data_IF_404539472118
#
_entry.id   IF_404539472118
#
_cell.length_a   1.000
_cell.length_b   1.000
_cell.length_c   1.000
_cell.angle_alpha   90.00
_cell.angle_beta   90.00
_cell.angle_gamma   90.00
#
_symmetry.space_group_name_H-M   'P 1'
#
loop_
_entity.id
_entity.type
_entity.pdbx_description
1 polymer ?
#
# COMPACT_ATOMS: atom_id res chain seq x y z
N UNK A 1 33.15 -11.63 -5.26
CA UNK A 1 33.21 -10.43 -4.88
C UNK A 1 32.20 -9.30 -5.19
N UNK A 2 31.45 -9.68 -6.31
CA UNK A 2 30.75 -8.94 -7.24
C UNK A 2 29.46 -8.04 -7.17
N UNK A 3 29.27 -9.07 -6.16
CA UNK A 3 27.08 -9.01 -5.61
C UNK A 3 27.47 -8.30 -4.52
N UNK A 4 28.07 -7.50 -3.54
CA UNK A 4 27.40 -6.68 -2.92
C UNK A 4 28.15 -5.15 -2.99
N UNK A 5 28.32 -4.68 -4.22
CA UNK A 5 28.25 -3.47 -4.63
C UNK A 5 26.97 -2.90 -5.01
N UNK A 6 25.79 -3.45 -5.49
CA UNK A 6 24.56 -3.11 -5.91
C UNK A 6 23.80 -2.63 -4.78
N UNK A 7 23.55 -3.29 -3.66
CA UNK A 7 23.28 -2.95 -2.50
C UNK A 7 23.43 -1.44 -1.93
N UNK A 8 24.55 -0.98 -1.94
CA UNK A 8 25.01 0.17 -1.76
C UNK A 8 24.59 1.60 -2.53
N UNK A 9 24.72 1.14 -3.54
CA UNK A 9 24.12 2.39 -4.44
C UNK A 9 22.94 3.17 -3.97
N UNK A 10 21.54 2.15 -3.33
CA UNK A 10 20.79 2.58 -2.85
C UNK A 10 20.10 3.42 -1.84
N UNK A 11 20.98 3.92 -0.99
CA UNK A 11 20.90 4.39 0.12
C UNK A 11 21.52 5.83 0.12
N UNK A 12 22.51 6.39 -0.49
CA UNK A 12 22.59 7.72 -1.28
C UNK A 12 21.96 8.26 -1.99
N UNK A 13 21.09 7.59 -2.88
CA UNK A 13 20.26 7.74 -3.64
C UNK A 13 18.71 8.31 -2.93
N UNK A 14 18.74 8.14 -2.18
CA UNK A 14 17.26 7.96 -1.15
C UNK A 14 17.07 9.69 -0.29
N UNK A 15 18.05 10.13 -0.03
CA UNK A 15 17.85 11.54 0.83
C UNK A 15 18.24 12.47 -0.38
N UNK A 16 18.72 12.25 -1.52
CA UNK A 16 18.76 13.44 -2.68
C UNK A 16 17.12 13.54 -3.18
N UNK A 17 16.73 11.91 -3.58
CA UNK A 17 15.31 12.45 -4.22
C UNK A 17 14.22 13.30 -3.39
N UNK A 18 14.51 13.49 -2.11
CA UNK A 18 13.24 14.38 -1.53
C UNK A 18 13.85 15.49 -0.58
N UNK A 19 14.61 16.29 -1.93
CA UNK A 19 14.20 17.90 -1.16
C UNK A 19 13.77 18.21 -1.94
N UNK A 20 12.49 19.14 -1.68
CA UNK A 20 11.48 19.84 -2.16
C UNK A 20 11.78 20.99 -1.51
N UNK A 21 11.68 22.00 -2.01
CA UNK A 21 11.29 23.78 -1.67
C UNK A 21 9.73 23.73 -1.01
N UNK A 22 9.82 24.90 -0.18
CA UNK A 22 8.54 25.07 0.68
C UNK A 22 7.11 25.57 -0.33
N UNK A 23 6.15 25.19 -0.39
CA UNK A 23 5.49 25.73 -0.88
C UNK A 23 5.19 27.07 -0.25
N UNK A 24 5.60 28.13 -0.98
CA UNK A 24 5.01 29.94 -0.80
C UNK A 24 3.43 29.74 -1.77
N UNK A 25 2.23 30.28 -1.09
CA UNK A 25 1.14 30.93 -1.92
C UNK A 25 1.81 31.36 -3.16
N UNK A 26 1.35 30.69 -4.53
CA UNK A 26 1.59 30.94 -5.37
C UNK A 26 0.14 31.87 -6.00
N UNK A 27 0.44 33.01 -6.60
CA UNK A 27 -0.59 33.63 -7.09
C UNK A 27 -1.32 32.95 -8.11
N UNK A 28 -0.51 32.30 -8.61
CA UNK A 28 -0.72 31.50 -10.75
C UNK A 28 -1.74 29.99 -9.63
N UNK A 29 -2.71 29.93 -10.41
CA UNK A 29 -3.06 28.77 -10.53
C UNK A 29 -2.68 27.91 -10.92
N UNK A 30 -2.15 26.69 -9.80
CA UNK A 30 -1.65 25.50 -10.10
C UNK A 30 -2.03 24.69 -11.52
N UNK A 31 -1.02 23.95 -11.86
CA UNK A 31 -1.15 23.48 -13.33
C UNK A 31 -1.57 22.07 -13.06
N UNK A 32 -2.53 21.67 -13.76
CA UNK A 32 -3.13 20.28 -14.02
C UNK A 32 -1.98 19.56 -15.15
N UNK A 33 -1.98 18.37 -14.18
CA UNK A 33 -0.91 16.96 -15.19
C UNK A 33 -2.08 16.81 -16.10
N UNK A 34 -1.57 16.14 -17.18
CA UNK A 34 -2.12 16.05 -18.48
C UNK A 34 -2.49 14.61 -18.03
N UNK A 35 -4.03 14.34 -18.61
CA UNK A 35 -5.06 13.03 -18.61
C UNK A 35 -3.77 12.09 -18.96
N UNK A 36 -2.65 12.29 -19.81
CA UNK A 36 -2.27 11.41 -20.75
C UNK A 36 -1.13 10.32 -19.46
N UNK A 37 -0.86 11.47 -18.44
CA UNK A 37 0.37 11.20 -17.44
C UNK A 37 -0.86 9.70 -16.56
N UNK A 38 -1.67 10.15 -16.56
CA UNK A 38 -2.24 9.05 -16.08
C UNK A 38 -2.11 7.40 -16.33
N UNK A 39 -1.26 7.43 -17.86
CA UNK A 39 -1.70 5.78 -18.73
C UNK A 39 -0.44 4.97 -18.56
N UNK A 40 0.48 6.05 -18.82
CA UNK A 40 1.96 5.86 -18.80
C UNK A 40 3.10 5.52 -17.43
N UNK A 41 3.85 4.94 -17.34
CA UNK A 41 4.93 4.70 -16.31
C UNK A 41 5.65 6.01 -16.37
N UNK A 42 5.62 6.65 -14.81
CA UNK A 42 6.72 7.29 -14.47
C UNK A 42 5.98 8.83 -15.13
N UNK A 43 5.33 8.89 -15.72
CA UNK A 43 4.76 10.29 -16.73
C UNK A 43 4.47 11.48 -15.93
N UNK A 44 3.69 11.03 -15.08
CA UNK A 44 3.53 12.92 -13.90
C UNK A 44 4.63 13.15 -13.67
N UNK A 45 6.65 12.39 -13.52
CA UNK A 45 7.29 12.73 -13.09
C UNK A 45 8.41 13.24 -14.44
N UNK A 46 7.81 12.87 -15.44
CA UNK A 46 8.90 12.91 -16.29
C UNK A 46 8.24 14.29 -16.90
N UNK A 47 6.59 14.76 -16.81
CA UNK A 47 5.80 15.79 -17.17
C UNK A 47 6.45 17.20 -16.29
N UNK A 48 6.92 16.82 -15.15
CA UNK A 48 7.39 17.82 -14.43
C UNK A 48 9.00 17.98 -14.53
N UNK A 49 9.51 17.32 -15.51
CA UNK A 49 10.80 17.23 -15.13
C UNK A 49 12.00 16.70 -14.13
N UNK A 50 10.86 16.03 -13.53
CA UNK A 50 12.06 15.18 -12.44
C UNK A 50 12.46 13.91 -13.03
N UNK A 51 13.40 13.65 -13.97
CA UNK A 51 13.55 12.78 -14.65
C UNK A 51 14.02 11.30 -13.50
N UNK A 52 14.78 11.56 -12.41
CA UNK A 52 15.04 10.92 -11.30
C UNK A 52 14.29 10.09 -10.99
N UNK A 53 13.36 10.94 -10.69
CA UNK A 53 12.05 9.99 -9.90
C UNK A 53 11.35 9.09 -11.18
N UNK A 54 10.94 9.94 -12.06
CA UNK A 54 10.49 9.07 -13.41
C UNK A 54 10.89 7.54 -13.84
N UNK A 55 12.34 8.05 -14.30
CA UNK A 55 13.23 6.60 -14.22
C UNK A 55 12.70 5.97 -13.18
N UNK A 56 13.05 6.62 -11.78
CA UNK A 56 12.57 5.21 -10.51
C UNK A 56 11.57 4.22 -10.80
N UNK A 57 10.38 5.24 -11.13
CA UNK A 57 9.31 4.67 -11.06
C UNK A 57 9.04 3.93 -12.29
N UNK A 58 9.04 3.96 -13.21
CA UNK A 58 9.14 3.59 -14.53
C UNK A 58 9.80 2.13 -14.06
N UNK A 59 11.07 2.44 -14.29
CA UNK A 59 11.82 1.39 -13.75
C UNK A 59 11.00 0.12 -12.59
N UNK A 60 10.50 0.44 -11.68
CA UNK A 60 9.90 -0.65 -10.25
C UNK A 60 8.69 -0.71 -11.43
N UNK A 61 8.07 -0.38 -12.08
CA UNK A 61 6.48 -0.60 -12.35
C UNK A 61 6.96 -1.37 -13.30
N UNK A 62 7.66 -1.40 -14.36
CA UNK A 62 8.18 -2.14 -15.61
C UNK A 62 8.64 -3.41 -15.41
N UNK A 63 9.81 -2.81 -14.20
CA UNK A 63 10.38 -4.53 -13.62
C UNK A 63 9.40 -5.44 -12.89
N UNK A 64 8.59 -4.42 -12.00
CA UNK A 64 7.76 -5.67 -11.57
C UNK A 64 6.16 -6.27 -12.00
N UNK A 65 6.21 -5.69 -13.30
CA UNK A 65 5.06 -6.07 -14.23
C UNK A 65 5.70 -7.28 -15.13
N UNK A 66 7.02 -6.91 -15.53
CA UNK A 66 7.93 -7.86 -16.72
C UNK A 66 8.12 -9.41 -15.31
N UNK A 67 8.41 -8.89 -14.17
CA UNK A 67 9.13 -10.32 -13.53
C UNK A 67 7.70 -10.79 -13.42
N UNK A 68 6.75 -10.71 -13.23
CA UNK A 68 5.55 -10.77 -12.75
C UNK A 68 4.47 -11.70 -13.85
N UNK A 69 4.47 -11.13 -15.13
CA UNK A 69 4.32 -11.75 -16.53
C UNK A 69 5.37 -13.31 -16.76
N UNK A 70 6.48 -12.92 -16.31
CA UNK A 70 7.76 -13.84 -17.04
C UNK A 70 7.70 -15.11 -16.02
N UNK A 71 6.65 -15.05 -14.57
CA UNK A 71 7.19 -16.12 -13.75
C UNK A 71 5.33 -16.05 -13.01
N UNK A 72 4.64 -15.72 -14.37
CA UNK A 72 3.33 -15.98 -13.89
C UNK A 72 2.86 -17.08 -13.07
N UNK A 73 2.94 -18.40 -14.26
CA UNK A 73 2.95 -19.53 -14.06
C UNK A 73 3.34 -20.64 -13.38
N UNK A 74 5.22 -19.92 -12.72
CA UNK A 74 5.63 -20.96 -11.51
C UNK A 74 5.62 -20.32 -10.21
N UNK A 75 5.18 -18.97 -9.97
CA UNK A 75 4.34 -18.62 -8.94
C UNK A 75 3.10 -19.29 -9.07
N UNK A 76 2.44 -19.54 -10.00
CA UNK A 76 0.85 -19.77 -9.89
C UNK A 76 1.17 -21.31 -9.09
N UNK A 77 1.55 -21.61 -9.85
CA UNK A 77 1.83 -23.62 -9.21
C UNK A 77 2.58 -23.89 -7.62
N UNK A 78 3.15 -22.54 -7.53
CA UNK A 78 3.62 -22.58 -6.23
C UNK A 78 2.86 -21.68 -5.00
N UNK A 79 1.71 -21.52 -5.37
CA UNK A 79 0.70 -20.35 -4.39
C UNK A 79 -0.21 -21.42 -4.22
N UNK A 80 -1.07 -20.41 -3.33
CA UNK A 80 -2.28 -20.90 -3.05
C UNK A 80 -3.33 -20.00 -2.91
N UNK A 81 -2.50 -18.58 -2.64
CA UNK A 81 -3.01 -17.20 -2.69
C UNK A 81 -3.53 -16.76 -3.89
N UNK A 82 -4.79 -15.92 -4.14
CA UNK A 82 -4.85 -14.58 -4.95
C UNK A 82 -3.64 -13.06 -5.21
N UNK A 83 -2.66 -13.23 -4.05
CA UNK A 83 -1.48 -12.65 -4.01
C UNK A 83 -0.56 -13.25 -4.45
N UNK A 84 -0.57 -14.64 -5.02
CA UNK A 84 0.63 -14.93 -5.60
C UNK A 84 1.64 -14.54 -6.40
N UNK A 85 1.23 -13.34 -7.67
CA UNK A 85 1.67 -13.14 -8.60
C UNK A 85 2.53 -11.56 -7.59
N UNK A 86 2.72 -11.36 -6.52
CA UNK A 86 3.65 -10.56 -5.91
C UNK A 86 4.20 -9.14 -6.36
N UNK A 87 5.44 -10.08 -7.11
CA UNK A 87 5.81 -8.73 -8.54
C UNK A 87 4.97 -7.84 -8.80
N UNK A 88 4.04 -8.51 -9.05
CA UNK A 88 3.00 -7.55 -10.12
C UNK A 88 2.49 -6.69 -9.60
N UNK A 89 2.21 -7.32 -8.33
CA UNK A 89 1.48 -6.68 -8.07
C UNK A 89 2.25 -5.26 -7.23
N UNK A 90 3.48 -5.34 -7.07
CA UNK A 90 4.38 -4.61 -6.61
C UNK A 90 4.31 -3.43 -7.56
N UNK A 91 4.60 -3.99 -9.00
CA UNK A 91 5.16 -3.34 -9.85
C UNK A 91 3.49 -2.53 -10.56
N UNK A 92 2.19 -2.74 -10.18
CA UNK A 92 1.21 -1.66 -10.16
C UNK A 92 0.90 -0.91 -9.23
N UNK A 93 1.53 -1.13 -7.75
CA UNK A 93 1.52 -0.49 -7.21
C UNK A 93 2.51 0.63 -7.02
N UNK A 94 3.82 0.56 -7.35
CA UNK A 94 4.75 1.32 -7.59
C UNK A 94 3.94 2.75 -8.69
N UNK A 95 3.00 1.83 -9.78
CA UNK A 95 2.18 2.86 -10.42
C UNK A 95 1.44 3.68 -9.87
N UNK A 96 0.21 2.85 -9.00
CA UNK A 96 -0.16 3.68 -8.41
C UNK A 96 -0.27 4.73 -7.48
N UNK A 97 1.37 4.57 -6.47
CA UNK A 97 1.56 5.31 -5.79
C UNK A 97 2.15 6.90 -6.46
N UNK A 98 2.56 6.62 -7.45
CA UNK A 98 3.40 7.34 -8.76
C UNK A 98 2.28 8.86 -9.08
N UNK A 99 0.80 7.82 -9.59
CA UNK A 99 -0.45 8.56 -10.01
C UNK A 99 -0.81 9.28 -9.14
N UNK A 100 -0.66 9.44 -7.55
CA UNK A 100 -1.02 10.05 -6.62
C UNK A 100 -0.98 11.72 -6.82
N UNK A 101 0.33 11.80 -7.49
CA UNK A 101 0.91 13.04 -8.27
C UNK A 101 -0.47 14.22 -8.85
N UNK A 102 -1.13 12.98 -9.29
CA UNK A 102 -1.92 13.63 -10.11
C UNK A 102 -3.66 13.68 -9.89
N UNK A 103 -3.95 13.06 -8.84
CA UNK A 103 -4.46 13.29 -7.38
C UNK A 103 -4.31 14.59 -6.73
N UNK A 104 -3.05 14.93 -6.01
CA UNK A 104 -2.30 16.20 -5.52
C UNK A 104 -2.72 17.33 -6.51
N UNK A 105 -2.67 17.33 -7.85
CA UNK A 105 -2.50 18.32 -8.69
C UNK A 105 -4.18 19.04 -8.90
N UNK A 106 -4.95 18.16 -9.19
CA UNK A 106 -6.24 18.24 -8.66
C UNK A 106 -6.71 18.58 -7.48
N UNK A 107 -6.16 18.40 -6.68
CA UNK A 107 -6.96 18.72 -5.11
C UNK A 107 -6.15 20.65 -5.12
N UNK A 108 -5.06 20.44 -5.15
CA UNK A 108 -4.52 21.51 -5.56
C UNK A 108 -5.34 22.74 -6.12
N UNK A 109 -5.95 22.76 -7.44
CA UNK A 109 -6.91 23.41 -8.68
C UNK A 109 -8.19 23.28 -7.57
N UNK A 110 -8.52 21.93 -7.11
CA UNK A 110 -9.74 22.36 -6.17
C UNK A 110 -9.60 23.63 -5.08
N UNK A 111 -8.93 22.89 -4.66
CA UNK A 111 -8.60 24.62 -3.47
C UNK A 111 -8.33 25.89 -3.76
N UNK A 112 -7.73 26.09 -5.12
CA UNK A 112 -7.45 27.06 -5.63
C UNK A 112 -8.74 28.43 -5.93
N UNK A 113 -9.74 27.18 -6.48
CA UNK A 113 -10.96 28.06 -7.03
C UNK A 113 -11.96 27.68 -5.55
N UNK A 114 -11.92 26.99 -4.66
CA UNK A 114 -12.80 26.53 -3.73
C UNK A 114 -11.64 26.88 -2.29
N UNK A 115 -11.76 27.88 -1.95
CA UNK A 115 -10.54 28.52 -0.69
C UNK A 115 -11.55 27.95 0.87
N UNK A 116 -12.51 27.53 0.92
CA UNK A 116 -13.38 26.80 1.79
C UNK A 116 -12.99 25.40 1.85
N UNK A 117 -12.69 24.60 0.72
CA UNK A 117 -12.05 23.17 0.75
C UNK A 117 -10.82 22.83 1.32
N UNK A 118 -11.04 22.02 2.13
CA UNK A 118 -10.11 21.59 2.97
C UNK A 118 -9.32 19.61 2.96
N UNK A 119 -8.64 19.39 2.73
CA UNK A 119 -7.38 18.34 2.60
C UNK A 119 -6.42 18.58 3.28
N UNK A 120 -5.66 17.36 2.99
CA UNK A 120 -4.05 17.65 3.78
C UNK A 120 -3.03 17.82 2.55
N UNK A 121 -2.46 19.41 2.35
CA UNK A 121 -1.98 19.69 1.78
C UNK A 121 -0.54 18.84 2.20
N UNK A 122 0.07 17.48 2.27
CA UNK A 122 1.26 16.92 2.28
C UNK A 122 2.09 16.71 1.33
N UNK A 123 3.04 17.18 1.72
CA UNK A 123 4.37 16.61 0.76
C UNK A 123 4.68 15.03 0.21
N UNK A 124 5.05 14.77 -0.61
CA UNK A 124 5.12 13.34 -1.29
C UNK A 124 6.14 12.77 -0.03
N UNK A 125 7.15 13.65 0.23
CA UNK A 125 7.96 13.15 1.13
C UNK A 125 7.17 12.88 2.11
N UNK A 126 6.61 13.35 2.96
CA UNK A 126 6.04 13.66 4.00
C UNK A 126 4.83 12.58 3.88
N UNK A 127 4.25 12.06 3.14
CA UNK A 127 3.25 11.15 2.87
C UNK A 127 3.95 9.90 2.47
N UNK A 128 5.06 9.33 1.82
CA UNK A 128 5.66 8.41 1.72
C UNK A 128 6.23 7.88 3.31
N UNK A 129 6.95 8.77 4.16
CA UNK A 129 7.31 8.69 5.23
C UNK A 129 6.58 8.63 6.13
N UNK A 130 5.26 8.70 6.26
CA UNK A 130 3.93 8.60 7.07
C UNK A 130 3.90 7.97 7.65
N UNK A 131 4.43 6.05 7.55
CA UNK A 131 3.98 5.08 8.30
C UNK A 131 5.10 4.93 8.97
N UNK A 132 6.00 5.84 8.99
CA UNK A 132 7.57 5.42 9.65
C UNK A 132 7.26 6.93 10.70
N UNK A 133 6.72 7.90 10.48
CA UNK A 133 6.89 9.05 11.54
C UNK A 133 6.40 8.45 12.97
N UNK A 134 7.15 9.21 13.89
CA UNK A 134 6.91 8.62 15.43
C UNK A 134 5.35 8.96 15.67
N UNK A 135 4.94 10.17 14.89
CA UNK A 135 3.97 11.53 15.57
C UNK A 135 2.84 10.51 15.30
N UNK A 136 2.63 9.63 14.10
CA UNK A 136 1.54 8.91 13.09
C UNK A 136 1.36 7.62 13.87
N UNK A 137 3.18 6.85 14.30
CA UNK A 137 2.58 5.49 14.94
C UNK A 137 2.54 5.78 16.32
N UNK A 138 2.83 6.57 17.22
CA UNK A 138 2.25 6.65 18.59
C UNK A 138 0.79 7.23 19.13
N UNK A 139 -0.23 6.39 18.06
CA UNK A 139 -1.38 6.80 17.90
C UNK A 139 -2.20 5.56 18.73
N UNK A 140 -3.73 6.51 19.54
CA UNK A 140 -4.31 5.12 19.39
C UNK A 140 -4.95 4.05 18.55
N UNK A 141 -5.39 5.36 17.28
CA UNK A 141 -5.86 4.93 15.80
C UNK A 141 -4.90 3.78 15.30
N UNK A 142 -3.24 4.04 15.06
CA UNK A 142 -2.45 2.77 14.64
C UNK A 142 -2.29 1.58 15.88
N UNK A 143 -2.54 2.14 17.53
CA UNK A 143 -2.69 0.45 18.30
C UNK A 143 -3.91 -0.09 17.85
N UNK A 144 -4.32 0.75 17.77
CA UNK A 144 -5.73 -0.23 17.80
C UNK A 144 -6.10 -1.02 16.61
N UNK A 145 -6.12 -0.38 15.39
CA UNK A 145 -5.53 -1.05 14.16
C UNK A 145 -4.26 -2.68 14.45
N UNK A 146 -3.13 -2.25 14.73
CA UNK A 146 -1.93 -3.13 15.04
C UNK A 146 -3.13 -4.37 15.90
N UNK A 147 -3.74 -3.95 16.99
CA UNK A 147 -3.75 -4.62 18.02
C UNK A 147 -5.32 -5.86 17.43
N UNK A 148 -5.99 -4.84 16.37
CA UNK A 148 -7.14 -5.89 15.94
C UNK A 148 -6.25 -6.77 14.50
N UNK A 149 -5.21 -6.91 13.98
CA UNK A 149 -4.42 -7.69 13.35
C UNK A 149 -3.94 -8.55 13.93
N UNK A 150 -3.20 -8.54 15.64
CA UNK A 150 -2.86 -9.25 16.42
C UNK A 150 -4.30 -9.85 16.77
N UNK A 151 -5.51 -9.67 16.90
CA UNK A 151 -6.89 -10.55 17.32
C UNK A 151 -6.88 -11.44 16.19
N UNK A 152 -7.09 -11.26 14.97
CA UNK A 152 -6.80 -11.77 13.41
C UNK A 152 -6.01 -13.14 13.58
N UNK A 153 -4.93 -12.94 13.70
CA UNK A 153 -3.54 -13.79 13.97
C UNK A 153 -3.56 -14.80 15.43
N UNK A 154 -4.13 -14.17 16.25
CA UNK A 154 -4.39 -15.02 17.49
C UNK A 154 -5.72 -16.41 17.11
N UNK A 155 -6.38 -15.89 16.00
CA UNK A 155 -7.69 -16.61 15.57
C UNK A 155 -6.88 -17.98 15.02
N UNK A 156 -6.34 -17.24 13.56
CA UNK A 156 -5.68 -17.88 12.72
C UNK A 156 -4.50 -18.79 13.73
N UNK A 157 -3.73 -18.54 14.74
CA UNK A 157 -2.91 -19.54 15.21
C UNK A 157 -3.81 -20.83 15.92
N UNK A 158 -4.44 -20.63 16.00
CA UNK A 158 -5.84 -21.95 16.43
C UNK A 158 -5.53 -22.83 15.32
N UNK A 159 -5.52 -22.32 13.94
CA UNK A 159 -5.57 -23.37 12.65
C UNK A 159 -4.08 -23.77 12.70
N UNK A 160 -2.94 -23.32 13.20
CA UNK A 160 -1.37 -23.80 12.52
C UNK A 160 -1.20 -25.42 12.80
N UNK A 161 -0.82 -25.81 11.92
CA UNK A 161 -0.50 -27.07 11.99
C UNK A 161 1.20 -27.52 11.86
N UNK A 162 1.71 -26.40 11.74
CA UNK A 162 3.67 -26.30 11.53
C UNK A 162 4.27 -25.13 11.92
N UNK A 163 5.20 -25.15 13.02
CA UNK A 163 5.58 -23.81 13.61
C UNK A 163 6.63 -23.30 12.13
N UNK A 164 6.57 -22.12 12.00
CA UNK A 164 8.12 -21.39 11.49
C UNK A 164 9.65 -22.07 11.63
N UNK A 165 9.53 -22.93 13.06
CA UNK A 165 11.11 -23.65 12.85
C UNK A 165 10.85 -25.12 12.35
N UNK A 166 9.81 -25.71 11.57
CA UNK A 166 9.55 -26.64 10.76
C UNK A 166 9.89 -26.19 9.17
N UNK A 167 10.05 -24.79 9.20
CA UNK A 167 10.27 -24.44 7.51
C UNK A 167 11.81 -24.64 7.17
N UNK A 168 11.86 -25.48 6.32
CA UNK A 168 13.26 -25.24 5.78
C UNK A 168 13.54 -24.59 4.68
N UNK A 169 12.51 -24.18 3.53
CA UNK A 169 12.63 -23.81 2.33
C UNK A 169 11.28 -22.72 1.98
N UNK A 170 11.27 -21.57 1.64
CA UNK A 170 10.04 -20.77 0.87
C UNK A 170 10.78 -20.79 -0.55
N UNK A 171 9.02 -20.54 -1.43
CA UNK A 171 9.10 -20.33 -2.75
C UNK A 171 9.19 -19.15 -2.80
N UNK A 172 10.39 -18.56 -3.78
CA UNK A 172 10.25 -17.24 -3.68
C UNK A 172 10.60 -16.93 -5.69
N UNK A 173 10.21 -16.36 -6.06
CA UNK A 173 10.34 -16.27 -7.98
C UNK A 173 10.14 -17.44 -8.36
N UNK A 174 11.23 -17.78 -8.32
CA UNK A 174 11.49 -18.80 -9.18
C UNK A 174 12.39 -20.06 -8.82
N UNK A 175 12.38 -20.08 -7.52
CA UNK A 175 13.39 -20.60 -6.38
C UNK A 175 13.17 -21.03 -4.90
N UNK A 176 13.47 -22.06 -4.23
CA UNK A 176 13.43 -22.21 -3.13
C UNK A 176 14.44 -21.45 -2.53
N UNK A 177 14.21 -20.64 -1.23
CA UNK A 177 15.29 -20.10 -0.85
C UNK A 177 15.16 -20.58 0.68
N UNK A 178 16.16 -20.64 1.16
CA UNK A 178 16.27 -21.36 2.66
C UNK A 178 15.78 -20.44 3.80
N UNK A 179 15.45 -20.99 4.87
CA UNK A 179 14.53 -20.46 5.75
C UNK A 179 15.13 -19.13 6.30
N UNK A 180 16.65 -18.66 6.18
CA UNK A 180 16.98 -17.50 7.18
C UNK A 180 16.64 -16.28 6.12
N UNK A 181 16.78 -16.63 5.10
CA UNK A 181 16.48 -15.93 3.58
C UNK A 181 15.00 -15.72 3.45
N UNK A 182 14.36 -16.65 3.67
CA UNK A 182 13.07 -17.03 3.69
C UNK A 182 11.92 -15.69 4.23
N UNK A 183 12.20 -15.49 5.79
CA UNK A 183 11.77 -14.35 6.57
C UNK A 183 11.44 -13.25 6.05
N UNK A 184 13.14 -12.59 5.75
CA UNK A 184 13.50 -11.01 5.34
C UNK A 184 12.84 -11.13 3.57
N UNK A 185 13.17 -11.90 3.40
CA UNK A 185 12.40 -12.03 1.76
C UNK A 185 10.80 -11.74 1.78
N UNK A 186 10.03 -12.37 2.70
CA UNK A 186 8.59 -12.08 2.95
C UNK A 186 8.52 -11.29 3.85
N UNK A 187 9.46 -10.82 4.57
CA UNK A 187 8.78 -9.36 5.58
C UNK A 187 9.32 -8.46 4.85
N UNK A 188 9.97 -7.99 3.89
CA UNK A 188 10.15 -7.21 2.73
C UNK A 188 8.94 -6.96 1.81
N UNK A 189 8.50 -8.25 1.53
CA UNK A 189 8.01 -8.28 0.64
C UNK A 189 6.11 -7.38 1.28
N UNK A 190 6.02 -7.93 2.21
CA UNK A 190 5.14 -7.35 3.35
C UNK A 190 5.16 -6.32 3.44
N UNK A 191 6.13 -5.74 3.84
CA UNK A 191 6.25 -4.15 4.34
C UNK A 191 5.74 -3.65 2.97
N UNK A 192 6.62 -3.64 1.62
CA UNK A 192 6.49 -3.18 0.50
C UNK A 192 4.84 -2.73 -0.01
N UNK A 193 4.21 -4.05 0.15
CA UNK A 193 2.82 -4.26 -0.25
C UNK A 193 2.07 -3.32 1.39
N UNK A 194 2.22 -3.58 1.92
CA UNK A 194 1.38 -3.04 3.26
C UNK A 194 1.75 -1.48 2.81
N UNK A 195 3.12 -1.00 2.45
CA UNK A 195 3.31 0.51 2.23
C UNK A 195 2.64 1.14 1.51
N UNK A 196 2.23 0.28 0.23
CA UNK A 196 1.82 1.55 -1.19
C UNK A 196 0.29 1.15 -0.39
N UNK A 197 -0.19 -0.21 -0.33
CA UNK A 197 -1.75 0.19 0.12
C UNK A 197 -1.75 1.29 1.25
N UNK A 198 -0.98 1.31 2.33
CA UNK A 198 -1.36 2.47 3.41
C UNK A 198 -1.01 4.41 2.54
N UNK A 199 0.02 4.17 1.41
CA UNK A 199 0.28 5.40 1.31
C UNK A 199 -0.96 5.56 -0.06
N UNK A 200 -1.15 4.60 -0.83
CA UNK A 200 -1.76 4.45 -1.56
C UNK A 200 -3.71 4.80 -1.64
N UNK A 201 -4.18 3.97 -0.75
CA UNK A 201 -5.38 3.43 -0.07
C UNK A 201 -5.59 5.08 0.40
N UNK A 202 -5.00 5.67 1.39
CA UNK A 202 -5.42 6.27 2.20
C UNK A 202 -5.40 7.61 1.59
N UNK A 203 -4.61 8.02 0.55
CA UNK A 203 -4.36 9.00 0.08
C UNK A 203 -5.44 9.62 -1.02
N UNK A 204 -5.78 8.49 -1.71
CA UNK A 204 -7.41 8.39 -2.66
C UNK A 204 -8.60 8.29 -1.97
N UNK A 205 -8.49 7.48 -0.60
CA UNK A 205 -9.83 7.84 0.04
C UNK A 205 -9.99 8.44 1.49
N UNK A 206 -8.96 8.89 2.10
CA UNK A 206 -8.74 9.96 2.85
C UNK A 206 -8.34 11.40 2.60
N UNK A 207 -8.15 11.60 1.79
CA UNK A 207 -7.09 12.57 0.96
C UNK A 207 -8.02 13.81 0.14
N UNK A 208 -8.28 12.12 -1.09
CA UNK A 208 -9.24 12.78 -2.46
C UNK A 208 -10.91 12.79 -2.06
N UNK A 209 -11.29 11.50 -2.18
CA UNK A 209 -12.18 11.07 -1.90
C UNK A 209 -13.63 11.48 -1.05
N UNK A 210 -12.96 11.43 0.56
CA UNK A 210 -13.45 12.24 1.67
C UNK A 210 -13.69 13.42 1.60
N UNK A 211 -12.26 14.50 1.39
CA UNK A 211 -12.48 15.98 1.19
C UNK A 211 -13.40 16.27 0.25
N UNK A 212 -13.80 15.84 -1.01
CA UNK A 212 -14.71 15.84 -1.88
C UNK A 212 -16.07 15.57 -1.51
N UNK A 213 -16.28 14.54 -0.78
CA UNK A 213 -18.15 14.10 -0.46
C UNK A 213 -18.24 15.11 0.57
N UNK A 214 -17.45 15.06 1.66
CA UNK A 214 -17.92 16.51 2.50
C UNK A 214 -17.53 17.61 2.34
N UNK A 215 -17.13 18.35 1.19
CA UNK A 215 -17.30 19.56 0.89
C UNK A 215 -18.83 19.66 0.00
N UNK A 216 -19.22 18.47 -0.49
CA UNK A 216 -19.83 18.28 -1.21
C UNK A 216 -21.44 18.25 -0.72
N UNK A 217 -20.81 17.66 0.38
CA UNK A 217 -22.65 16.93 1.37
C UNK A 217 -22.59 16.92 2.22
N UNK A 218 -21.68 17.28 2.94
CA UNK A 218 -20.94 17.64 4.54
C UNK A 218 -20.25 16.10 5.59
N UNK A 219 -19.95 16.68 6.39
CA UNK A 219 -18.64 15.58 6.77
C UNK A 219 -19.44 14.31 7.17
N UNK A 220 -21.13 14.23 7.63
CA UNK A 220 -21.49 13.24 7.89
C UNK A 220 -21.76 12.26 6.84
N UNK A 221 -22.08 12.61 5.49
CA UNK A 221 -22.93 11.90 4.59
C UNK A 221 -20.94 11.34 4.02
N UNK A 222 -20.31 12.22 3.48
CA UNK A 222 -18.89 12.58 2.96
C UNK A 222 -18.57 10.81 3.31
N UNK A 223 -17.95 11.02 4.75
CA UNK A 223 -17.75 10.10 5.77
C UNK A 223 -18.42 8.79 5.57
N UNK A 224 -19.88 8.43 5.76
CA UNK A 224 -20.86 7.45 4.90
C UNK A 224 -20.30 7.05 3.36
N UNK A 225 -20.11 7.69 2.61
CA UNK A 225 -19.72 7.59 0.95
C UNK A 225 -18.58 7.15 0.92
N UNK A 226 -17.47 8.40 1.40
CA UNK A 226 -16.28 7.29 1.19
C UNK A 226 -16.14 5.69 1.93
N UNK A 227 -16.31 5.54 3.43
CA UNK A 227 -16.07 4.32 3.80
C UNK A 227 -16.89 3.08 2.78
N UNK A 228 -17.94 3.83 2.51
CA UNK A 228 -19.39 2.50 1.86
C UNK A 228 -18.31 2.55 -0.09
N UNK A 229 -17.76 3.60 -0.20
CA UNK A 229 -16.87 3.61 -1.53
C UNK A 229 -15.28 2.70 -1.09
N UNK A 230 -14.64 3.14 -0.14
CA UNK A 230 -13.73 1.85 0.06
C UNK A 230 -14.05 0.29 0.40
N UNK A 231 -15.20 0.14 1.27
CA UNK A 231 -15.45 -1.23 1.44
C UNK A 231 -15.50 -1.78 -0.56
N UNK A 232 -16.85 -0.87 -0.94
CA UNK A 232 -16.91 -1.67 -2.34
C UNK A 232 -16.13 -1.85 -3.38
N UNK A 233 -14.75 -0.80 -2.95
CA UNK A 233 -13.47 -1.26 -3.90
C UNK A 233 -13.32 -2.54 -3.85
N UNK A 234 -13.03 -3.12 -2.53
CA UNK A 234 -12.99 -4.50 -2.75
C UNK A 234 -13.21 -5.60 -3.13
N UNK A 235 -14.73 -5.15 -3.91
CA UNK A 235 -15.50 -6.20 -4.62
C UNK A 235 -14.48 -6.43 -6.01
N UNK A 236 -13.68 -5.92 -6.11
CA UNK A 236 -12.81 -6.32 -7.05
C UNK A 236 -11.53 -7.29 -7.27
N UNK A 237 -11.67 -7.91 -5.92
CA UNK A 237 -10.95 -8.81 -5.71
C UNK A 237 -11.66 -9.86 -6.02
N UNK A 238 -13.40 -10.25 -6.00
CA UNK A 238 -14.20 -10.99 -6.18
C UNK A 238 -14.01 -11.09 -8.01
N UNK A 239 -14.13 -10.03 -8.74
CA UNK A 239 -13.81 -9.80 -10.55
C UNK A 239 -12.99 -10.09 -10.43
N UNK A 240 -11.33 -10.26 -10.23
CA UNK A 240 -10.13 -10.73 -10.60
C UNK A 240 -9.89 -12.07 -9.47
N UNK A 241 -10.69 -12.89 -9.23
CA UNK A 241 -10.59 -14.16 -8.58
C UNK A 241 -10.62 -15.28 -9.56
N UNK A 242 -9.42 -16.20 -9.70
CA UNK A 242 -9.64 -17.27 -10.42
C UNK A 242 -10.96 -18.07 -9.64
N UNK A 243 -10.78 -18.30 -8.39
CA UNK A 243 -11.96 -18.91 -7.39
C UNK A 243 -12.65 -18.19 -6.46
N UNK A 244 -13.54 -17.29 -7.36
CA UNK A 244 -14.70 -16.20 -6.54
C UNK A 244 -14.95 -16.78 -4.95
N UNK A 245 -14.54 -16.40 -3.89
CA UNK A 245 -15.46 -16.43 -2.49
C UNK A 245 -16.02 -15.19 -2.05
N UNK A 246 -17.62 -15.25 -2.58
CA UNK A 246 -18.26 -14.22 -2.46
C UNK A 246 -18.42 -13.93 -0.67
N UNK A 247 -18.34 -14.80 -0.10
CA UNK A 247 -18.50 -15.13 1.33
C UNK A 247 -16.84 -14.38 1.97
N UNK A 248 -16.46 -14.66 1.50
CA UNK A 248 -14.98 -14.21 2.55
C UNK A 248 -14.85 -12.51 1.87
N UNK A 249 -15.16 -12.46 0.71
CA UNK A 249 -15.50 -10.74 -0.22
C UNK A 249 -16.50 -9.73 0.65
N UNK A 250 -17.60 -10.60 0.97
CA UNK A 250 -18.21 -9.96 1.49
C UNK A 250 -18.10 -9.59 2.88
N UNK A 251 -16.96 -10.54 3.64
CA UNK A 251 -16.51 -10.38 4.60
C UNK A 251 -15.26 -8.95 5.19
N UNK A 252 -14.50 -8.78 3.53
CA UNK A 252 -13.56 -7.87 3.05
C UNK A 252 -14.40 -6.36 3.01
N UNK A 253 -15.77 -6.48 2.56
CA UNK A 253 -16.45 -5.75 2.32
C UNK A 253 -16.36 -4.41 3.52
N UNK A 254 -17.42 -5.44 4.12
CA UNK A 254 -17.80 -5.13 5.75
C UNK A 254 -16.90 -4.74 6.65
N UNK A 255 -15.54 -5.51 6.58
CA UNK A 255 -14.48 -4.64 7.54
C UNK A 255 -13.99 -3.85 6.69
N UNK A 256 -13.50 -3.65 5.74
CA UNK A 256 -13.06 -2.42 4.91
C UNK A 256 -14.12 -1.63 5.14
N UNK A 257 -15.43 -1.41 5.04
CA UNK A 257 -16.28 -0.11 5.06
C UNK A 257 -15.87 0.22 6.99
N UNK A 258 -16.23 -1.01 7.57
CA UNK A 258 -15.95 -0.26 8.82
C UNK A 258 -14.65 0.69 9.58
N UNK A 259 -13.77 -0.42 8.86
CA UNK A 259 -12.41 0.78 8.83
C UNK A 259 -12.22 1.91 8.20
N UNK A 260 -12.97 1.72 6.88
CA UNK A 260 -13.27 2.82 5.81
C UNK A 260 -13.92 4.17 7.33
N UNK A 261 -14.90 4.16 7.96
CA UNK A 261 -15.93 5.00 8.55
C UNK A 261 -14.85 5.28 9.86
N UNK A 262 -14.22 4.59 10.38
CA UNK A 262 -13.39 4.51 11.41
C UNK A 262 -12.00 5.74 11.50
N UNK A 263 -11.54 4.89 10.30
CA UNK A 263 -9.82 6.20 9.94
C UNK A 263 -10.37 7.55 8.93
N UNK A 264 -11.75 7.36 8.28
CA UNK A 264 -12.55 8.54 7.76
C UNK A 264 -12.77 9.84 9.12
N UNK A 265 -13.31 8.98 9.87
CA UNK A 265 -13.20 9.78 11.14
C UNK A 265 -12.37 10.51 11.76
N UNK A 266 -11.12 9.53 11.87
CA UNK A 266 -10.43 9.55 13.06
C UNK A 266 -9.43 11.20 12.13
N UNK A 267 -9.39 10.89 10.20
CA UNK A 267 -8.75 11.80 10.01
C UNK A 267 -9.61 13.12 9.90
N UNK A 268 -11.18 13.62 10.05
CA UNK A 268 -11.83 14.60 9.96
C UNK A 268 -11.73 15.48 11.21
N UNK A 269 -12.01 14.43 12.42
CA UNK A 269 -11.30 15.08 13.76
C UNK A 269 -9.67 15.74 13.60
N UNK A 270 -9.00 15.06 13.01
CA UNK A 270 -7.83 16.26 13.10
C UNK A 270 -7.30 16.66 11.93
N UNK A 271 -8.29 17.98 11.52
CA UNK A 271 -8.22 18.32 10.85
C UNK A 271 -7.85 17.87 9.46
N UNK A 272 -8.20 16.91 8.42
CA UNK A 272 -7.60 16.30 7.77
C UNK A 272 -6.65 15.40 7.43
N UNK A 273 -5.46 15.85 8.65
CA UNK A 273 -4.20 14.75 8.42
C UNK A 273 -4.38 13.71 8.41
N UNK A 274 -3.84 13.26 7.04
CA UNK A 274 -4.25 11.79 6.95
C UNK A 274 -2.95 10.92 7.56
N UNK A 275 -1.88 11.42 7.66
CA UNK A 275 -0.54 10.43 8.67
C UNK A 275 -0.71 9.09 9.67
N UNK A 276 -1.75 9.60 10.73
CA UNK A 276 -1.70 8.53 11.91
C UNK A 276 -2.74 7.56 10.53
N UNK A 277 -3.74 7.75 9.53
CA UNK A 277 -4.51 7.08 8.84
C UNK A 277 -3.87 5.77 7.99
N UNK A 278 -2.79 6.98 7.28
CA UNK A 278 -1.83 5.88 6.22
C UNK A 278 -0.78 4.98 6.77
N UNK A 279 -0.08 5.40 8.51
CA UNK A 279 0.38 4.76 9.56
C UNK A 279 -0.07 3.36 9.66
N UNK A 280 -1.57 3.42 10.46
CA UNK A 280 -2.64 2.78 10.82
C UNK A 280 -2.73 1.76 9.82
N UNK A 281 -3.18 2.34 8.42
CA UNK A 281 -3.50 1.07 7.51
C UNK A 281 -2.44 0.15 7.10
N UNK A 282 -0.77 0.73 6.68
CA UNK A 282 0.22 -0.20 6.65
C UNK A 282 0.44 -1.15 7.50
N UNK A 283 0.55 -0.28 9.26
CA UNK A 283 0.92 -1.57 10.28
C UNK A 283 0.06 -2.46 10.40
N UNK A 284 -1.18 -2.24 10.06
CA UNK A 284 -2.32 -3.06 10.23
C UNK A 284 -1.98 -4.34 9.11
N UNK A 285 -1.90 -3.97 7.97
CA UNK A 285 -1.35 -5.05 6.97
C UNK A 285 -0.11 -5.74 7.03
N UNK A 286 1.11 -4.63 7.61
CA UNK A 286 2.43 -5.54 7.52
C UNK A 286 2.41 -6.52 8.94
N UNK A 287 1.71 -6.02 9.64
CA UNK A 287 1.25 -7.11 11.25
C UNK A 287 0.75 -8.28 10.34
N UNK A 288 -0.29 -7.97 10.18
CA UNK A 288 -1.44 -9.28 9.47
C UNK A 288 -0.40 -10.15 8.52
N UNK A 289 0.06 -9.33 7.01
CA UNK A 289 0.71 -10.29 6.78
C UNK A 289 2.26 -10.88 7.01
N UNK A 290 3.16 -10.50 7.78
CA UNK A 290 4.05 -11.27 8.32
C UNK A 290 4.33 -11.71 9.64
N UNK A 291 2.73 -11.63 10.16
CA UNK A 291 2.16 -12.32 11.18
C UNK A 291 2.07 -13.73 11.18
N UNK A 292 0.77 -13.85 9.83
CA UNK A 292 0.52 -14.88 8.69
C UNK A 292 2.07 -16.12 8.89
N UNK A 293 2.79 -15.55 8.40
CA UNK A 293 3.81 -16.10 8.13
C UNK A 293 4.66 -16.73 9.42
N UNK A 294 4.53 -16.14 10.73
CA UNK A 294 5.17 -16.78 11.39
C UNK A 294 4.57 -17.73 12.29
N UNK A 295 2.75 -17.59 11.91
CA UNK A 295 2.17 -18.55 12.70
C UNK A 295 1.73 -19.40 12.53
N UNK A 296 1.28 -19.34 11.05
CA UNK A 296 0.79 -20.60 10.21
C UNK A 296 1.60 -19.98 8.88
N UNK A 297 3.01 -20.33 8.64
CA UNK A 297 3.15 -20.39 7.34
C UNK A 297 3.19 -21.31 6.02
N UNK A 298 2.49 -22.28 6.39
CA UNK A 298 1.68 -23.01 5.50
C UNK A 298 0.23 -22.49 4.81
N UNK A 299 -0.50 -21.72 5.34
CA UNK A 299 -1.75 -21.24 4.94
C UNK A 299 -1.43 -19.61 5.33
N UNK A 300 -0.17 -18.99 4.71
CA UNK A 300 0.24 -17.74 4.70
C UNK A 300 -0.01 -16.66 4.25
N UNK A 301 0.05 -15.47 4.34
CA UNK A 301 -1.02 -14.77 3.90
C UNK A 301 -0.34 -14.44 2.30
N UNK A 302 0.48 -14.63 1.42
CA UNK A 302 1.23 -14.30 -0.17
C UNK A 302 0.69 -15.72 -0.30
N UNK A 303 0.82 -16.63 0.28
CA UNK A 303 0.20 -18.30 0.12
C UNK A 303 1.97 -18.79 -0.84
N UNK A 304 2.51 -18.44 -0.42
CA UNK A 304 4.19 -18.71 -1.26
C UNK A 304 4.11 -20.36 -0.71
N UNK A 305 4.46 -21.22 -1.21
CA UNK A 305 4.78 -22.45 -1.02
C UNK A 305 6.07 -22.64 -0.17
N UNK A 306 5.82 -23.50 0.70
CA UNK A 306 6.99 -24.32 1.79
C UNK A 306 7.72 -25.60 1.85
N UNK A 307 8.10 -25.73 2.24
CA UNK A 307 9.07 -27.23 2.41
C UNK A 307 9.38 -27.37 3.59
N UNK A 308 8.93 -28.53 4.05
CA UNK A 308 9.32 -28.16 5.95
C UNK A 308 10.36 -29.47 5.76
N UNK A 309 11.23 -29.57 6.67
CA UNK A 309 12.32 -29.95 7.31
C UNK A 309 12.14 -31.28 7.84
N UNK A 310 11.08 -31.95 7.66
CA UNK A 310 10.59 -33.25 8.72
C UNK A 310 11.00 -34.27 7.76
N UNK A 311 12.20 -34.79 8.05
CA UNK A 311 12.02 -36.05 8.21
C UNK A 311 11.79 -37.26 8.84
#
# INVERSE_FOLDING_TARGET
>A
MTRFFLFLLFFPMATNLFAQASDSISSESPGLLPQWTLFVPGASYYYQKNYVKGTAFAALEIGGVFMGIKHAQTLKNNSTSPYYNYPLFLGLQAFQTEKLTNFKSQLEVIKHHNPGFRYHNISEKDLYLAPFKIENIVTPITGGMVLLAGVFLAIEKHQEKHTISQVDQMYFLNRYIPRNQALTAFGATSLAMSWSAGVGEEYIMRNYVLPILDYKHGQTKGLIMSSVAFGALHFSNLAFAEKPDLKGTLLQVTQATALGFILGRDVQKRGYNIGPAVAAHMWYDAVLMLGSFLINPEDNFLGVNIRLGIN
#
